data_IF_632814359349
#
_entry.id   IF_632814359349
#
_cell.length_a   1.000
_cell.length_b   1.000
_cell.length_c   1.000
_cell.angle_alpha   90.00
_cell.angle_beta   90.00
_cell.angle_gamma   90.00
#
_symmetry.space_group_name_H-M   'P 1'
#
loop_
_entity.id
_entity.type
_entity.pdbx_description
1 polymer ?
#
# COMPACT_ATOMS: atom_id res chain seq x y z
N UNK A 1 -48.00 -0.05 11.34
CA UNK A 1 -46.63 1.15 10.40
C UNK A 1 -45.91 0.51 11.08
N UNK A 2 -44.52 -0.34 10.74
CA UNK A 2 -43.56 -0.61 11.46
C UNK A 2 -42.73 0.13 11.56
N UNK A 3 -41.90 0.70 12.50
CA UNK A 3 -40.80 1.81 12.84
C UNK A 3 -39.54 1.01 12.11
N UNK A 4 -39.04 1.61 10.86
CA UNK A 4 -37.88 1.37 10.28
C UNK A 4 -36.74 2.12 11.13
N UNK A 5 -36.35 1.90 12.12
CA UNK A 5 -35.20 2.68 12.93
C UNK A 5 -33.43 2.31 12.44
N UNK A 6 -32.94 3.35 11.62
CA UNK A 6 -31.63 2.53 10.94
C UNK A 6 -30.95 2.12 12.05
N UNK A 7 -30.63 0.67 11.66
CA UNK A 7 -29.71 0.27 12.18
C UNK A 7 -28.11 1.52 12.51
N UNK A 8 -27.56 1.57 13.76
CA UNK A 8 -26.28 2.30 14.08
C UNK A 8 -25.24 1.62 13.23
N UNK A 9 -24.33 2.55 12.01
CA UNK A 9 -23.54 1.86 11.16
C UNK A 9 -22.67 1.41 12.62
N UNK A 10 -22.00 -0.12 13.15
CA UNK A 10 -20.84 -0.13 13.39
C UNK A 10 -19.83 0.60 13.12
N UNK A 11 -18.85 1.25 13.98
CA UNK A 11 -17.74 1.76 14.06
C UNK A 11 -17.06 1.08 13.64
N UNK A 12 -16.21 0.91 12.33
CA UNK A 12 -15.13 0.07 12.14
C UNK A 12 -14.47 0.26 13.21
N UNK A 13 -13.69 -0.59 13.50
CA UNK A 13 -12.63 -0.66 14.67
C UNK A 13 -11.56 -0.40 13.49
N UNK A 14 -11.07 0.35 13.17
CA UNK A 14 -9.87 0.82 12.51
C UNK A 14 -8.70 0.27 13.47
N UNK A 15 -7.76 -0.80 13.12
CA UNK A 15 -6.67 -1.08 13.71
C UNK A 15 -5.73 0.20 13.82
N UNK A 16 -4.62 -0.15 15.26
CA UNK A 16 -3.83 0.61 15.79
C UNK A 16 -2.54 0.00 15.82
N UNK A 17 -1.14 0.98 15.33
CA UNK A 17 0.19 0.74 15.11
C UNK A 17 0.69 1.59 15.77
N UNK A 18 2.48 1.28 16.66
CA UNK A 18 2.77 2.12 16.87
C UNK A 18 4.26 2.27 16.29
N UNK A 19 4.51 3.18 16.16
CA UNK A 19 5.62 3.43 14.78
C UNK A 19 6.68 4.50 15.70
N UNK A 20 8.02 4.39 15.88
CA UNK A 20 8.59 5.16 16.93
C UNK A 20 9.40 5.90 15.76
N UNK A 21 10.12 5.71 14.97
CA UNK A 21 10.59 6.03 13.90
C UNK A 21 10.57 5.46 12.15
N UNK A 22 9.58 5.28 11.61
CA UNK A 22 9.44 5.00 10.58
C UNK A 22 10.13 5.78 8.84
N UNK A 23 9.75 4.86 8.06
CA UNK A 23 10.10 4.91 6.98
C UNK A 23 9.11 4.21 6.34
N UNK A 24 8.15 5.17 5.32
CA UNK A 24 7.09 4.50 4.40
C UNK A 24 7.58 4.79 2.86
N UNK A 25 7.38 3.44 2.21
CA UNK A 25 7.31 3.49 0.65
C UNK A 25 6.14 2.98 0.33
N UNK A 26 5.71 3.43 -1.44
CA UNK A 26 4.65 2.03 -1.75
C UNK A 26 4.82 2.21 -3.17
N UNK A 27 3.82 0.98 -3.62
CA UNK A 27 4.04 1.55 -5.44
C UNK A 27 5.25 1.10 -6.12
N UNK A 28 5.71 -0.08 -5.96
CA UNK A 28 7.11 -0.43 -5.95
C UNK A 28 7.01 -1.52 -7.49
N UNK A 29 5.74 -2.14 -7.52
CA UNK A 29 5.48 -2.95 -8.76
C UNK A 29 6.60 -3.84 -8.83
N UNK A 30 7.40 -4.76 -8.17
CA UNK A 30 8.29 -5.01 -7.92
C UNK A 30 8.25 -6.52 -9.31
N UNK A 31 8.88 -6.56 -10.17
CA UNK A 31 8.79 -8.08 -11.02
C UNK A 31 9.72 -8.33 -11.51
N UNK A 32 9.97 -9.23 -12.73
CA UNK A 32 11.02 -10.05 -12.82
C UNK A 32 11.66 -8.67 -14.19
N UNK A 33 10.41 -8.49 -14.87
CA UNK A 33 10.90 -6.88 -16.10
C UNK A 33 11.36 -6.04 -15.93
N UNK A 34 11.47 -5.55 -14.45
CA UNK A 34 11.98 -4.38 -14.02
C UNK A 34 13.55 -4.70 -13.19
N UNK A 35 14.07 -4.59 -13.21
CA UNK A 35 15.49 -5.23 -12.81
C UNK A 35 16.58 -4.25 -12.03
N UNK A 36 16.45 -2.82 -12.87
CA UNK A 36 16.79 -1.20 -11.99
C UNK A 36 16.17 -1.34 -11.15
N UNK A 37 14.52 -1.19 -10.79
CA UNK A 37 13.86 -1.25 -9.82
C UNK A 37 13.86 -2.07 -8.53
N UNK A 38 14.14 -3.43 -8.82
CA UNK A 38 14.36 -4.54 -8.06
C UNK A 38 15.56 -4.45 -7.39
N UNK A 39 16.65 -3.83 -8.10
CA UNK A 39 18.18 -3.72 -7.24
C UNK A 39 18.00 -2.47 -6.79
N UNK A 40 17.18 -1.44 -6.67
CA UNK A 40 16.98 0.26 -6.14
C UNK A 40 16.16 -0.84 -5.20
N UNK A 41 15.72 -1.07 -4.54
CA UNK A 41 14.56 -1.82 -3.15
C UNK A 41 15.52 -2.70 -2.88
N UNK A 42 16.82 -3.27 -3.54
CA UNK A 42 17.72 -4.30 -2.81
C UNK A 42 18.45 -3.48 -2.18
N UNK A 43 19.17 -2.59 -2.76
CA UNK A 43 20.03 -1.06 -1.96
C UNK A 43 19.13 -0.35 -1.31
N UNK A 44 18.21 0.04 -1.22
CA UNK A 44 17.35 0.16 0.03
C UNK A 44 17.12 -0.35 1.29
N UNK A 45 16.55 -1.25 0.90
CA UNK A 45 16.49 -2.10 1.99
C UNK A 45 17.94 -2.72 2.92
N UNK A 46 19.10 -2.55 1.93
CA UNK A 46 20.10 -2.48 2.71
C UNK A 46 21.13 -1.35 3.16
N UNK A 47 20.64 0.00 2.79
CA UNK A 47 21.27 0.75 3.33
C UNK A 47 20.55 2.48 3.82
N UNK A 48 19.28 2.35 3.46
CA UNK A 48 18.48 3.32 3.79
C UNK A 48 17.17 2.71 5.65
N UNK A 49 16.68 1.99 4.95
CA UNK A 49 15.54 0.96 5.73
C UNK A 49 16.21 0.98 7.32
N UNK A 50 18.15 0.15 7.38
CA UNK A 50 18.02 -0.37 8.39
C UNK A 50 18.37 1.11 9.29
N UNK A 51 18.50 2.14 8.75
CA UNK A 51 18.60 2.97 9.77
C UNK A 51 17.17 3.51 10.34
N UNK A 52 15.99 3.15 10.26
CA UNK A 52 14.60 3.22 10.64
C UNK A 52 14.31 2.18 11.47
N UNK A 53 13.57 2.42 12.60
CA UNK A 53 13.00 1.27 13.76
C UNK A 53 11.83 0.36 12.59
N UNK A 54 11.04 1.20 11.94
CA UNK A 54 9.92 0.15 11.16
C UNK A 54 10.31 0.87 9.74
N UNK A 55 10.02 -0.17 8.68
CA UNK A 55 9.19 0.14 7.50
C UNK A 55 8.64 -0.18 6.85
N UNK A 56 7.63 0.47 6.71
CA UNK A 56 6.00 0.43 6.75
C UNK A 56 5.71 0.91 5.14
N UNK A 57 5.16 -0.21 4.24
CA UNK A 57 4.77 -0.58 2.93
C UNK A 57 3.52 -0.78 2.31
N UNK A 58 2.84 0.69 2.02
CA UNK A 58 1.56 0.93 2.06
C UNK A 58 0.93 0.30 0.21
N UNK A 59 1.11 -0.76 0.39
CA UNK A 59 0.99 -1.22 -1.09
C UNK A 59 1.71 -1.37 -2.06
N UNK A 60 0.96 -2.40 -3.35
CA UNK A 60 1.53 -2.83 -4.30
C UNK A 60 2.91 -2.90 -4.18
N UNK A 61 3.65 -3.78 -3.30
CA UNK A 61 5.46 -3.91 -3.58
C UNK A 61 5.30 -4.69 -4.38
N UNK A 62 4.27 -6.05 -4.93
CA UNK A 62 4.40 -6.21 -6.34
C UNK A 62 3.73 -5.99 -7.46
N UNK A 63 4.05 -6.33 -8.73
CA UNK A 63 3.18 -5.88 -9.88
C UNK A 63 1.89 -6.76 -10.02
N UNK A 64 1.94 -7.98 -9.46
CA UNK A 64 0.78 -8.47 -8.50
C UNK A 64 1.29 -9.68 -8.32
N UNK A 65 0.15 -10.43 -7.23
CA UNK A 65 0.21 -11.33 -6.60
C UNK A 65 -0.44 -12.25 -6.62
N UNK A 66 -0.61 -13.89 -6.60
CA UNK A 66 -1.22 -14.41 -7.56
C UNK A 66 -1.38 -15.82 -6.30
N UNK A 67 -0.80 -15.58 -4.86
CA UNK A 67 -1.25 -16.37 -3.77
C UNK A 67 -0.05 -16.72 -3.65
N UNK A 68 0.10 -17.29 -2.49
CA UNK A 68 1.43 -17.16 -1.29
C UNK A 68 2.55 -18.50 -1.78
N UNK A 69 1.78 -20.00 -2.36
CA UNK A 69 1.84 -21.00 -3.41
C UNK A 69 2.98 -20.64 -4.17
N UNK A 70 3.04 -19.40 -4.89
CA UNK A 70 4.12 -18.82 -5.59
C UNK A 70 5.43 -18.82 -5.11
N UNK A 71 5.38 -18.68 -4.39
CA UNK A 71 6.66 -18.71 -3.65
C UNK A 71 7.65 -20.34 -3.66
N UNK A 72 7.10 -21.10 -3.97
CA UNK A 72 7.14 -22.37 -4.24
C UNK A 72 7.27 -23.05 -6.06
N UNK A 73 7.19 -21.69 -6.89
CA UNK A 73 7.81 -21.80 -7.69
C UNK A 73 9.06 -21.50 -8.34
N UNK A 74 9.77 -22.99 -8.98
CA UNK A 74 11.00 -22.67 -9.17
C UNK A 74 11.20 -21.33 -10.16
N UNK A 75 10.28 -21.20 -11.39
CA UNK A 75 10.79 -20.71 -12.44
C UNK A 75 10.38 -18.95 -12.32
N UNK A 76 9.66 -18.35 -11.01
CA UNK A 76 9.32 -17.36 -10.16
C UNK A 76 10.23 -16.89 -9.09
N UNK A 77 11.63 -16.24 -9.13
CA UNK A 77 12.46 -16.15 -7.87
C UNK A 77 11.86 -14.57 -7.37
N UNK A 78 11.29 -13.61 -7.74
CA UNK A 78 10.94 -12.25 -7.60
C UNK A 78 10.39 -12.13 -5.89
N UNK A 79 9.58 -12.87 -5.87
CA UNK A 79 8.45 -12.99 -4.55
C UNK A 79 9.54 -13.47 -2.83
N UNK A 80 10.69 -14.95 -3.93
CA UNK A 80 11.53 -15.40 -2.80
C UNK A 80 12.77 -14.36 -2.36
N UNK A 81 13.04 -13.56 -3.00
CA UNK A 81 14.10 -12.83 -3.22
C UNK A 81 13.97 -11.94 -2.04
N UNK A 82 12.54 -11.10 -2.95
CA UNK A 82 11.76 -9.92 -1.82
C UNK A 82 11.61 -10.52 -0.05
N UNK A 83 11.17 -11.43 -0.26
CA UNK A 83 10.88 -11.80 1.18
C UNK A 83 12.07 -11.93 1.83
N UNK A 84 13.11 -12.88 1.61
CA UNK A 84 14.51 -12.98 1.88
C UNK A 84 15.18 -11.74 2.33
N UNK A 85 15.26 -10.93 1.31
CA UNK A 85 15.64 -9.55 1.79
C UNK A 85 14.90 -8.48 2.79
N UNK A 86 13.28 -8.63 3.00
CA UNK A 86 12.50 -8.35 4.23
C UNK A 86 13.21 -8.81 5.56
N UNK A 87 13.20 -9.97 5.23
CA UNK A 87 13.38 -11.61 6.30
C UNK A 87 14.78 -10.64 7.10
N UNK A 88 16.43 -10.74 6.19
CA UNK A 88 17.30 -9.98 6.90
C UNK A 88 16.94 -9.06 7.43
N UNK A 89 16.26 -7.38 6.97
CA UNK A 89 16.20 -6.64 7.75
C UNK A 89 15.70 -6.39 8.71
N UNK A 90 14.25 -7.50 8.71
CA UNK A 90 13.68 -8.18 10.36
C UNK A 90 14.70 -8.33 11.15
N UNK A 91 15.63 -9.31 11.01
CA UNK A 91 16.61 -10.00 11.95
C UNK A 91 17.57 -9.07 12.07
N UNK A 92 17.78 -8.25 11.30
CA UNK A 92 18.79 -6.82 11.95
C UNK A 92 18.03 -6.20 12.71
N UNK A 93 16.87 -6.40 12.78
CA UNK A 93 16.23 -5.13 14.42
C UNK A 93 15.15 -4.16 13.82
N UNK A 94 15.01 -4.20 11.92
CA UNK A 94 13.87 -2.97 11.75
C UNK A 94 12.43 -3.59 11.29
N UNK A 95 11.56 -3.47 12.11
CA UNK A 95 10.15 -3.61 12.40
C UNK A 95 9.68 -3.67 10.91
N UNK A 96 9.35 -4.83 10.20
CA UNK A 96 8.62 -4.92 8.90
C UNK A 96 7.17 -4.76 8.93
N UNK A 97 6.32 -3.29 8.11
CA UNK A 97 5.13 -4.23 8.39
C UNK A 97 4.81 -3.66 6.60
N UNK A 98 3.66 -4.74 6.33
CA UNK A 98 3.09 -4.84 4.83
C UNK A 98 1.43 -4.37 4.97
N UNK A 99 0.84 -3.36 4.36
CA UNK A 99 -0.29 -3.48 3.65
C UNK A 99 -0.42 -4.21 2.28
N UNK A 100 -1.57 -4.16 1.99
CA UNK A 100 -2.15 -5.03 0.77
C UNK A 100 -2.81 -3.55 -0.30
N UNK A 101 -1.91 -4.17 -1.28
CA UNK A 101 -2.67 -2.68 -2.76
C UNK A 101 -3.64 -3.25 -3.40
N UNK A 102 -3.66 -2.81 -4.32
CA UNK A 102 -4.50 -3.16 -5.49
C UNK A 102 -3.95 -4.33 -6.28
N UNK A 103 -2.56 -4.51 -6.51
CA UNK A 103 -1.79 -5.97 -7.42
C UNK A 103 -1.89 -7.06 -6.62
N UNK A 104 -1.35 -6.65 -5.19
CA UNK A 104 -0.94 -7.67 -4.11
C UNK A 104 -1.86 -7.98 -3.28
N UNK A 105 -3.16 -7.74 -3.29
CA UNK A 105 -4.35 -7.75 -2.23
C UNK A 105 -4.67 -9.50 -2.05
N UNK A 106 -3.65 -10.87 -2.71
CA UNK A 106 -3.85 -12.07 -2.46
C UNK A 106 -2.21 -12.38 -1.57
N UNK A 107 -1.76 -11.32 -1.06
CA UNK A 107 -0.26 -11.40 -0.27
C UNK A 107 -0.70 -11.69 1.31
N UNK A 108 -0.22 -13.17 1.41
CA UNK A 108 -1.12 -13.61 2.67
C UNK A 108 0.01 -14.13 3.63
N UNK A 109 -0.39 -14.93 4.59
CA UNK A 109 0.57 -15.30 5.98
C UNK A 109 2.01 -15.93 5.54
N UNK A 110 1.73 -17.11 4.60
CA UNK A 110 3.20 -17.52 4.20
C UNK A 110 4.10 -16.48 3.67
N UNK A 111 3.84 -15.45 2.95
CA UNK A 111 4.56 -14.49 2.63
C UNK A 111 5.16 -13.72 3.66
N UNK A 112 3.92 -12.99 4.82
CA UNK A 112 4.73 -12.44 5.59
C UNK A 112 5.62 -13.01 6.77
N UNK A 113 5.33 -14.71 6.61
CA UNK A 113 6.09 -15.38 7.67
C UNK A 113 7.38 -15.26 6.94
N UNK A 114 8.00 -16.00 6.08
CA UNK A 114 8.79 -15.87 5.41
C UNK A 114 9.70 -14.26 5.13
N UNK A 115 8.62 -13.23 5.34
CA UNK A 115 9.24 -11.74 5.21
C UNK A 115 9.65 -11.41 6.72
N UNK A 116 8.96 -12.28 7.49
CA UNK A 116 9.44 -11.50 8.70
C UNK A 116 8.48 -10.49 9.10
N UNK A 117 7.60 -10.34 8.44
CA UNK A 117 6.27 -9.11 8.59
C UNK A 117 5.22 -9.07 8.63
N UNK A 118 4.63 -8.04 9.14
CA UNK A 118 3.49 -8.04 10.16
C UNK A 118 2.53 -7.79 8.75
N UNK A 119 1.41 -8.00 8.33
CA UNK A 119 0.06 -7.61 7.76
C UNK A 119 -0.41 -6.68 8.59
N UNK A 120 -0.64 -5.19 7.98
CA UNK A 120 -1.97 -4.00 8.61
C UNK A 120 -2.86 -4.27 7.63
N UNK A 121 -3.98 -3.82 8.14
CA UNK A 121 -5.54 -3.44 7.47
C UNK A 121 -5.24 -2.23 6.79
N UNK A 122 -6.49 -1.75 5.84
CA UNK A 122 -6.47 -1.07 4.97
C UNK A 122 -7.81 -0.48 5.50
N UNK A 123 -7.99 0.54 5.99
CA UNK A 123 -7.03 1.86 6.39
C UNK A 123 -6.39 0.63 8.25
N UNK A 124 -5.25 1.81 8.53
CA UNK A 124 -4.67 1.35 10.21
C UNK A 124 -4.39 3.02 10.33
N UNK A 125 -4.71 2.85 11.97
CA UNK A 125 -3.88 4.01 12.51
C UNK A 125 -3.09 3.74 12.72
N UNK A 126 -2.25 4.65 13.03
CA UNK A 126 -0.47 4.75 13.21
C UNK A 126 -0.26 5.99 14.21
N UNK A 127 0.30 5.87 15.33
CA UNK A 127 1.07 6.60 16.38
C UNK A 127 2.62 6.45 15.85
N UNK A 128 2.67 8.28 15.20
CA UNK A 128 3.90 7.94 14.51
C UNK A 128 4.73 9.18 15.55
N UNK A 129 6.19 8.54 15.63
CA UNK A 129 7.18 9.01 16.53
C UNK A 129 6.69 9.11 18.40
N UNK A 130 7.58 9.31 19.05
CA UNK A 130 7.57 9.01 20.41
C UNK A 130 7.55 10.09 21.45
N UNK A 131 7.32 10.25 22.71
CA UNK A 131 7.50 11.12 23.78
C UNK A 131 6.08 12.13 23.99
N UNK A 132 6.54 13.07 23.13
CA UNK A 132 5.35 14.54 23.58
C UNK A 132 5.26 15.05 21.39
N UNK A 133 6.29 13.89 20.98
CA UNK A 133 6.38 14.27 19.56
C UNK A 133 5.48 13.15 18.96
N UNK A 134 4.24 12.90 19.61
CA UNK A 134 3.28 11.18 18.51
C UNK A 134 2.33 12.36 17.80
N UNK A 135 2.36 11.63 16.71
CA UNK A 135 1.73 12.36 15.68
C UNK A 135 0.58 11.00 15.46
N UNK A 136 -0.55 11.42 15.05
CA UNK A 136 -1.84 10.70 14.98
C UNK A 136 -2.58 10.41 13.57
N UNK A 137 -1.74 9.43 12.36
CA UNK A 137 -2.06 9.21 11.55
C UNK A 137 -2.68 8.25 10.71
N UNK A 138 -3.57 8.19 10.04
CA UNK A 138 -4.54 7.37 8.76
C UNK A 138 -3.42 6.77 7.60
N UNK A 139 -3.15 5.39 7.74
CA UNK A 139 -2.15 4.86 6.55
C UNK A 139 -3.39 4.36 5.76
N UNK A 140 -2.94 3.90 4.74
CA UNK A 140 -3.98 3.61 3.30
C UNK A 140 -3.30 3.28 2.16
N UNK A 141 -3.60 2.15 1.62
CA UNK A 141 -2.86 2.33 0.10
C UNK A 141 -3.82 3.24 -0.62
N UNK A 142 -4.72 4.00 -0.66
CA UNK A 142 -5.76 4.77 -1.04
C UNK A 142 -6.76 4.48 -1.81
N UNK A 143 -6.38 2.86 -2.70
CA UNK A 143 -7.24 2.89 -3.54
C UNK A 143 -9.02 2.64 -3.23
N UNK A 144 -9.06 2.82 -2.13
CA UNK A 144 -10.77 2.75 -1.37
C UNK A 144 -11.19 3.68 -1.69
N UNK A 145 -10.66 4.68 -2.61
CA UNK A 145 -10.94 6.59 -2.14
C UNK A 145 -11.64 6.75 -3.58
N UNK A 146 -10.73 6.42 -4.29
CA UNK A 146 -10.47 6.24 -6.14
C UNK A 146 -12.35 6.33 -6.44
N UNK A 147 -13.36 7.00 -6.00
CA UNK A 147 -14.68 6.13 -5.74
C UNK A 147 -15.27 6.88 -7.35
N UNK A 148 -14.53 8.04 -7.56
CA UNK A 148 -15.12 8.32 -9.21
C UNK A 148 -14.39 7.45 -10.48
N UNK A 149 -14.10 6.35 -9.98
CA UNK A 149 -13.92 5.29 -11.27
C UNK A 149 -14.86 4.29 -10.91
N UNK A 150 -15.92 4.12 -11.14
CA UNK A 150 -16.70 3.28 -10.85
C UNK A 150 -16.80 1.93 -11.28
N UNK A 151 -15.86 1.52 -12.51
CA UNK A 151 -15.56 0.17 -12.60
C UNK A 151 -14.74 -0.12 -12.33
N UNK A 152 -13.55 0.29 -11.63
CA UNK A 152 -12.68 -0.15 -11.05
C UNK A 152 -13.22 -0.52 -9.65
N UNK A 153 -13.91 0.52 -8.60
CA UNK A 153 -14.91 0.34 -7.77
C UNK A 153 -15.59 -1.15 -7.12
N UNK A 154 -16.27 -1.56 -8.40
CA UNK A 154 -16.75 -2.51 -8.96
C UNK A 154 -15.53 -3.68 -8.74
N UNK A 155 -14.84 -3.49 -9.47
CA UNK A 155 -13.79 -5.05 -9.75
C UNK A 155 -13.24 -5.13 -8.05
N UNK A 156 -12.80 -3.75 -7.40
CA UNK A 156 -12.49 -3.72 -6.04
C UNK A 156 -13.40 -4.44 -4.95
N UNK A 157 -14.14 -4.29 -5.26
CA UNK A 157 -15.73 -4.85 -4.26
C UNK A 157 -15.46 -6.41 -4.53
N UNK A 158 -15.01 -6.59 -5.57
CA UNK A 158 -15.50 -8.68 -6.51
C UNK A 158 -13.93 -8.94 -5.87
N UNK A 159 -12.91 -8.30 -6.28
CA UNK A 159 -12.13 -8.78 -5.76
C UNK A 159 -11.66 -9.19 -4.23
N UNK A 160 -11.79 -8.09 -3.58
CA UNK A 160 -11.33 -8.66 -2.15
C UNK A 160 -12.51 -9.33 -1.47
N UNK A 161 -13.64 -9.80 -2.01
CA UNK A 161 -14.72 -11.28 -1.77
C UNK A 161 -14.09 -12.04 -0.81
N UNK A 162 -14.06 -12.66 0.01
CA UNK A 162 -13.89 -14.05 0.20
C UNK A 162 -13.95 -15.17 -0.57
N UNK A 163 -15.20 -14.89 -0.99
CA UNK A 163 -15.88 -16.26 -1.73
C UNK A 163 -14.99 -16.16 -3.46
N UNK A 164 -14.70 -14.63 -3.74
CA UNK A 164 -13.96 -14.57 -5.19
C UNK A 164 -11.80 -14.94 -4.85
N UNK A 165 -12.04 -14.92 -3.64
CA UNK A 165 -10.25 -14.84 -3.35
C UNK A 165 -10.25 -16.76 -3.04
N UNK A 166 -11.27 -17.47 -2.37
CA UNK A 166 -11.14 -18.52 -1.98
C UNK A 166 -11.45 -19.78 -3.41
N UNK A 167 -12.42 -18.52 -4.72
CA UNK A 167 -12.74 -19.31 -5.80
C UNK A 167 -11.15 -19.54 -7.14
N UNK A 168 -10.73 -17.88 -6.40
CA UNK A 168 -9.15 -18.08 -7.66
C UNK A 168 -7.90 -18.88 -7.03
N UNK A 169 -7.99 -18.57 -5.78
CA UNK A 169 -7.02 -19.39 -5.24
C UNK A 169 -6.93 -20.94 -5.35
N UNK A 170 -8.12 -21.54 -5.44
CA UNK A 170 -8.72 -23.02 -5.86
C UNK A 170 -8.22 -23.31 -7.43
N UNK A 171 -7.78 -22.47 -7.88
CA UNK A 171 -6.89 -22.55 -9.67
C UNK A 171 -5.59 -22.73 -9.24
N UNK A 172 -5.33 -23.64 -10.19
CA UNK A 172 -3.70 -23.99 -10.90
C UNK A 172 -3.10 -22.44 -10.60
N UNK A 173 -1.65 -22.19 -10.11
CA UNK A 173 -1.11 -21.51 -10.25
C UNK A 173 -1.10 -20.61 -11.71
N UNK A 174 -0.69 -21.28 -12.78
CA UNK A 174 -0.39 -20.87 -14.70
C UNK A 174 -1.74 -20.36 -14.76
N UNK A 175 -3.00 -21.03 -14.46
CA UNK A 175 -4.35 -19.94 -14.35
C UNK A 175 -4.47 -18.72 -13.89
N UNK A 176 -4.09 -18.74 -12.88
CA UNK A 176 -4.23 -17.55 -12.21
C UNK A 176 -3.16 -16.56 -12.86
N UNK A 177 -2.26 -16.92 -13.24
CA UNK A 177 -1.24 -15.70 -13.84
C UNK A 177 -1.84 -15.15 -15.17
N UNK A 178 -2.22 -16.57 -15.82
CA UNK A 178 -2.91 -16.21 -17.04
C UNK A 178 -3.83 -15.12 -16.97
N UNK A 179 -4.79 -15.39 -16.17
CA UNK A 179 -6.36 -14.07 -16.18
C UNK A 179 -5.62 -13.01 -15.40
N UNK A 180 -4.35 -12.52 -14.07
CA UNK A 180 -3.88 -11.43 -13.78
C UNK A 180 -3.23 -11.08 -14.92
N UNK A 181 -3.07 -11.10 -15.84
CA UNK A 181 -1.78 -11.04 -17.24
C UNK A 181 -2.91 -10.24 -18.28
N UNK A 182 -4.31 -10.99 -18.49
CA UNK A 182 -5.29 -10.53 -19.32
C UNK A 182 -5.82 -9.17 -18.48
N UNK A 183 -6.42 -9.51 -17.02
CA UNK A 183 -6.74 -7.99 -16.35
C UNK A 183 -5.87 -6.83 -16.25
N UNK A 184 -4.12 -7.32 -15.99
CA UNK A 184 -3.30 -6.08 -16.53
C UNK A 184 -3.48 -5.85 -17.91
N UNK A 185 -3.72 -6.44 -18.93
CA UNK A 185 -3.59 -5.46 -20.43
C UNK A 185 -4.77 -4.79 -20.41
N UNK A 186 -6.09 -5.58 -19.92
CA UNK A 186 -7.08 -4.47 -20.24
C UNK A 186 -7.51 -3.23 -18.96
N UNK A 187 -6.07 -3.26 -17.79
CA UNK A 187 -6.49 -2.17 -17.15
C UNK A 187 -5.41 -1.07 -17.99
N UNK A 188 -4.46 -1.59 -18.78
CA UNK A 188 -3.31 -0.40 -19.23
C UNK A 188 -4.05 0.05 -20.31
N UNK A 189 -5.06 -0.63 -21.19
CA UNK A 189 -5.77 -0.28 -21.92
C UNK A 189 -6.60 0.89 -21.79
N UNK A 190 -7.49 0.43 -20.76
CA UNK A 190 -8.26 1.27 -20.13
C UNK A 190 -8.03 2.82 -19.37
N UNK A 191 -6.55 3.08 -18.84
CA UNK A 191 -6.08 3.98 -18.33
C UNK A 191 -6.01 4.86 -19.44
N UNK A 192 -5.36 4.50 -20.78
CA UNK A 192 -5.25 5.56 -21.98
C UNK A 192 -6.15 6.42 -22.38
N UNK A 193 -7.38 6.03 -21.58
CA UNK A 193 -8.61 6.34 -22.22
C UNK A 193 -9.26 7.17 -21.23
N UNK A 194 -8.93 7.37 -20.02
CA UNK A 194 -9.35 7.64 -18.70
C UNK A 194 -8.90 8.83 -18.13
N UNK A 195 -9.49 9.93 -17.60
CA UNK A 195 -9.26 11.45 -17.28
C UNK A 195 -8.51 11.29 -16.31
N UNK A 196 -7.60 11.95 -16.17
CA UNK A 196 -6.17 11.38 -14.62
C UNK A 196 -7.17 11.85 -13.40
N UNK A 197 -8.10 12.72 -13.21
CA UNK A 197 -8.99 12.86 -12.46
C UNK A 197 -9.78 12.14 -11.88
N UNK A 198 -10.50 11.06 -12.51
CA UNK A 198 -11.49 9.91 -12.09
C UNK A 198 -10.60 9.14 -11.51
N UNK A 199 -8.69 8.91 -11.12
CA UNK A 199 -7.72 7.93 -11.00
C UNK A 199 -7.78 8.36 -9.85
N UNK A 200 -7.84 9.58 -9.61
CA UNK A 200 -7.27 10.38 -8.18
C UNK A 200 -8.03 10.32 -6.76
N UNK A 201 -8.02 10.44 -5.60
CA UNK A 201 -8.76 10.16 -4.52
C UNK A 201 -10.23 11.10 -4.37
N UNK A 202 -10.74 10.94 -4.01
CA UNK A 202 -12.15 11.99 -3.73
C UNK A 202 -12.14 12.77 -2.88
N UNK A 203 -11.43 14.00 -2.48
CA UNK A 203 -11.29 15.05 -1.43
C UNK A 203 -12.35 14.49 -0.51
N UNK A 204 -13.92 14.88 -0.69
CA UNK A 204 -14.72 14.25 0.45
C UNK A 204 -14.49 12.94 1.20
N UNK A 205 -14.53 11.93 0.22
CA UNK A 205 -13.87 10.90 0.95
C UNK A 205 -12.92 10.61 1.80
N UNK A 206 -11.86 11.42 1.26
CA UNK A 206 -10.83 11.62 2.49
C UNK A 206 -10.80 12.28 3.22
N UNK A 207 -12.25 13.39 3.26
CA UNK A 207 -12.29 14.29 4.69
C UNK A 207 -13.10 13.06 5.37
N UNK A 208 -14.11 12.65 4.73
CA UNK A 208 -14.97 11.90 5.73
C UNK A 208 -14.03 10.56 6.44
N UNK A 209 -13.16 10.05 5.61
CA UNK A 209 -12.13 8.75 6.18
C UNK A 209 -11.35 9.33 7.49
N UNK A 210 -10.70 10.91 7.49
CA UNK A 210 -10.25 11.44 8.82
C UNK A 210 -11.10 11.62 9.72
N UNK A 211 -12.34 11.91 9.24
CA UNK A 211 -13.18 12.64 10.56
C UNK A 211 -13.38 10.89 11.33
N UNK A 212 -13.71 10.61 10.20
CA UNK A 212 -14.37 8.96 11.05
C UNK A 212 -12.93 8.43 12.18
N UNK A 213 -11.54 8.48 11.56
CA UNK A 213 -10.56 7.98 12.48
C UNK A 213 -9.89 9.27 13.78
N UNK A 214 -10.88 10.22 13.61
CA UNK A 214 -10.44 10.84 14.49
C UNK A 214 -9.19 12.02 14.65
N UNK A 215 -8.59 12.13 12.54
CA UNK A 215 -7.30 12.18 12.69
C UNK A 215 -7.20 13.26 11.64
N UNK A 216 -6.08 14.42 11.79
CA UNK A 216 -5.91 15.19 10.55
C UNK A 216 -4.89 14.95 9.47
N UNK A 217 -3.96 13.59 9.61
CA UNK A 217 -3.03 13.03 8.83
C UNK A 217 -3.44 11.96 7.65
N UNK A 218 -2.82 11.47 7.15
CA UNK A 218 -3.00 10.83 5.81
C UNK A 218 -2.11 10.53 5.28
N UNK A 219 -1.59 9.22 5.17
CA UNK A 219 -0.02 8.59 4.18
C UNK A 219 -1.29 7.24 3.25
N UNK A 220 -0.67 7.83 1.94
CA UNK A 220 -1.13 6.75 1.03
C UNK A 220 -0.33 7.03 0.00
N UNK A 221 -0.36 5.76 -1.22
CA UNK A 221 -0.19 5.87 -2.13
C UNK A 221 -0.96 5.68 -2.76
N UNK A 222 -0.77 4.41 -3.83
CA UNK A 222 -1.77 4.15 -5.34
C UNK A 222 -1.90 4.97 -6.44
N UNK A 223 -1.88 6.39 -6.36
CA UNK A 223 -2.40 7.66 -7.75
C UNK A 223 -0.92 7.69 -8.62
N UNK A 224 -0.02 7.38 -7.70
CA UNK A 224 1.56 7.49 -8.57
C UNK A 224 1.47 9.55 -8.80
N UNK A 225 0.79 10.32 -8.03
CA UNK A 225 1.26 11.23 -7.69
C UNK A 225 1.87 11.87 -6.66
N UNK A 226 2.93 11.77 -6.36
CA UNK A 226 3.54 11.91 -5.26
C UNK A 226 3.89 13.71 -4.69
N UNK A 227 2.74 14.01 -3.63
CA UNK A 227 2.54 15.46 -3.28
C UNK A 227 2.33 15.51 -2.00
N UNK A 228 2.35 16.63 -1.36
CA UNK A 228 1.51 16.96 0.08
C UNK A 228 0.77 17.97 -0.25
N UNK A 229 -0.87 17.54 -0.26
CA UNK A 229 -2.13 18.65 0.39
C UNK A 229 -2.26 18.75 1.20
N UNK A 230 -2.49 20.03 1.51
CA UNK A 230 -2.66 20.92 2.85
C UNK A 230 -4.02 21.61 2.61
N UNK A 231 -4.85 21.41 3.74
CA UNK A 231 -5.79 21.78 3.52
C UNK A 231 -6.66 22.03 5.40
N UNK A 232 -7.97 22.15 4.74
CA UNK A 232 -8.57 22.71 6.69
C UNK A 232 -9.54 21.32 6.94
N UNK A 233 -9.54 20.80 7.71
CA UNK A 233 -10.33 19.78 8.20
C UNK A 233 -11.58 20.27 9.28
N UNK A 234 -12.67 20.26 9.45
CA UNK A 234 -13.37 20.98 10.28
C UNK A 234 -12.78 22.26 11.08
N UNK A 235 -11.87 23.10 10.89
CA UNK A 235 -11.50 24.03 11.12
C UNK A 235 -10.36 24.25 11.91
N UNK A 236 -9.05 22.17 11.67
CA UNK A 236 -8.11 22.02 11.87
C UNK A 236 -6.99 22.17 10.79
N UNK A 237 -5.42 22.40 10.78
CA UNK A 237 -5.30 22.38 9.54
C UNK A 237 -5.00 20.73 9.53
N UNK A 238 -4.90 20.32 8.14
CA UNK A 238 -5.09 18.21 7.90
C UNK A 238 -3.99 18.52 6.20
N UNK A 239 -3.71 17.29 6.61
CA UNK A 239 -2.50 17.29 5.41
C UNK A 239 -2.47 15.93 5.10
N UNK A 240 -2.40 15.71 3.73
CA UNK A 240 -2.54 14.05 2.77
C UNK A 240 -0.71 14.17 2.17
N UNK A 241 0.01 13.03 2.43
CA UNK A 241 0.75 12.47 1.73
C UNK A 241 1.00 11.56 0.83
N UNK A 242 0.97 11.61 0.10
CA UNK A 242 0.85 10.41 -1.46
C UNK A 242 2.61 10.14 -1.96
N UNK A 243 2.36 8.90 -1.23
CA UNK A 243 4.11 8.18 -1.64
C UNK A 243 4.44 8.31 -2.92
N UNK A 244 5.98 8.75 -3.35
CA UNK A 244 6.25 8.29 -4.70
C UNK A 244 6.39 6.82 -4.75
N UNK A 245 6.12 6.83 -6.05
CA UNK A 245 6.13 5.36 -6.99
C UNK A 245 7.64 4.74 -7.34
N UNK A 246 7.46 3.69 -7.78
CA UNK A 246 9.17 3.42 -8.28
C UNK A 246 8.88 2.84 -9.39
N UNK A 247 10.00 3.60 -10.37
CA UNK A 247 9.95 2.94 -11.43
C UNK A 247 11.23 3.56 -12.30
N UNK A 248 12.85 2.52 -11.57
CA UNK A 248 13.88 2.80 -11.90
C UNK A 248 14.30 2.50 -13.32
N UNK A 249 12.99 1.63 -14.06
CA UNK A 249 13.54 1.12 -15.42
C UNK A 249 13.07 2.01 -16.17
N UNK A 250 12.17 3.00 -16.34
CA UNK A 250 11.60 4.32 -17.12
C UNK A 250 12.62 4.69 -17.70
N UNK A 251 12.48 5.85 -18.30
CA UNK A 251 13.45 6.80 -18.79
C UNK A 251 13.70 8.06 -18.28
N UNK A 252 12.74 8.32 -17.41
CA UNK A 252 12.93 9.61 -16.08
C UNK A 252 12.55 8.42 -14.73
N UNK A 253 13.99 7.54 -14.53
CA UNK A 253 13.53 6.90 -13.28
C UNK A 253 12.97 8.08 -12.08
N UNK A 254 12.07 7.42 -11.13
CA UNK A 254 11.64 7.58 -10.24
C UNK A 254 11.57 6.77 -9.27
N UNK A 255 11.39 7.31 -7.88
CA UNK A 255 11.51 6.63 -6.73
C UNK A 255 11.73 7.33 -5.38
N UNK A 256 10.78 7.24 -3.98
CA UNK A 256 11.46 7.77 -3.15
C UNK A 256 11.00 7.64 -2.01
N UNK A 257 10.99 7.77 -0.56
CA UNK A 257 10.44 7.71 0.53
C UNK A 257 9.93 8.57 1.46
N UNK A 258 9.00 8.53 2.57
CA UNK A 258 8.47 9.68 3.05
C UNK A 258 8.90 8.80 4.22
N UNK A 259 9.47 10.00 5.29
CA UNK A 259 9.88 10.16 6.87
C UNK A 259 9.74 10.87 7.71
N UNK A 260 10.04 10.69 8.78
CA UNK A 260 9.53 11.72 10.04
C UNK A 260 10.91 11.88 10.51
N UNK A 261 11.49 13.14 10.33
CA UNK A 261 12.84 13.43 10.76
C UNK A 261 12.69 15.05 11.68
N UNK A 262 13.05 14.90 13.03
CA UNK A 262 13.14 15.67 14.07
C UNK A 262 11.53 15.71 14.07
N UNK A 263 10.89 15.59 14.12
CA UNK A 263 9.12 15.50 14.53
C UNK A 263 8.57 16.10 13.07
N UNK A 264 8.84 16.30 11.88
CA UNK A 264 8.72 17.09 10.59
C UNK A 264 8.52 15.76 9.80
N UNK A 265 7.73 15.50 8.74
CA UNK A 265 7.33 14.72 7.34
C UNK A 265 8.65 15.26 6.33
N UNK A 266 9.26 14.53 5.75
CA UNK A 266 10.23 14.68 4.55
C UNK A 266 9.84 13.65 3.73
N UNK A 267 9.67 13.96 2.12
CA UNK A 267 10.00 13.17 1.12
C UNK A 267 11.56 13.20 0.63
N UNK A 268 12.23 11.87 0.43
CA UNK A 268 13.71 11.57 -0.06
C UNK A 268 13.29 11.37 -1.61
N UNK A 269 14.75 11.28 -2.18
CA UNK A 269 14.43 10.59 -3.52
C UNK A 269 15.69 9.29 -2.65
N UNK A 270 15.48 7.88 -3.79
CA UNK A 270 16.68 7.34 -3.66
C UNK A 270 18.25 7.80 -4.79
N UNK A 271 19.15 7.24 -3.51
CA UNK A 271 20.18 7.59 -3.90
C UNK A 271 20.69 6.65 -4.98
#
# INVERSE_FOLDING_TARGET
MASTDPVPAQAAHTDRVALSAPVFISDLHLNAAQPATRAAFARFVQTVAPRFAELVILGDLFEYWVGDDALDDPDDSVGRDVAAQLKALADAGTRVFLMHGNRDLLLGRAFCADAGATLLADPTLADVGTGAHVQNVLLSHGDAWCTRDLPYMQFRAQARSPAFQAQFLSQPLAARRAFVGQARAASEAGKAVKAMEIMDVTPDEVTQALRAAGVTALIHGHTHRPDTHRFTLDGAPAERWVLPDWDLDAAAARGGYLMIDDGRWRTAPLD
#
